data_IF_089750299183
#
_entry.id   IF_089750299183
#
_cell.length_a   1.000
_cell.length_b   1.000
_cell.length_c   1.000
_cell.angle_alpha   90.00
_cell.angle_beta   90.00
_cell.angle_gamma   90.00
#
_symmetry.space_group_name_H-M   'P 1'
#
loop_
_entity.id
_entity.type
_entity.pdbx_description
1 polymer ?
#
# COMPACT_ATOMS: atom_id res chain seq x y z
N UNK A 1 3.08 -41.31 6.18
CA UNK A 1 2.28 -42.29 6.89
C UNK A 1 2.74 -41.62 8.30
N UNK A 2 3.50 -42.24 9.08
CA UNK A 2 3.36 -41.93 10.25
C UNK A 2 3.89 -40.55 10.22
N UNK A 3 4.62 -39.85 9.98
CA UNK A 3 4.34 -38.30 9.95
C UNK A 3 3.02 -37.34 9.88
N UNK A 4 2.23 -38.16 9.04
CA UNK A 4 0.74 -37.87 8.28
C UNK A 4 -0.10 -37.98 9.36
N UNK A 5 0.25 -38.86 10.04
CA UNK A 5 -1.47 -39.21 11.40
C UNK A 5 -0.63 -38.40 12.49
N UNK A 6 1.36 -38.07 12.64
CA UNK A 6 0.92 -37.52 13.77
C UNK A 6 0.18 -36.02 13.76
N UNK A 7 0.81 -35.19 12.99
CA UNK A 7 0.00 -34.90 12.57
C UNK A 7 -1.75 -34.15 12.44
N UNK A 8 -2.04 -35.21 12.36
CA UNK A 8 -3.57 -35.34 11.93
C UNK A 8 -4.44 -35.71 13.41
N UNK A 9 -2.99 -36.14 14.34
CA UNK A 9 -3.21 -36.23 15.70
C UNK A 9 -3.50 -34.75 16.45
N UNK A 10 -2.16 -34.11 16.38
CA UNK A 10 -1.97 -32.67 16.68
C UNK A 10 -2.98 -31.38 15.92
N UNK A 11 -3.45 -31.56 15.05
CA UNK A 11 -4.27 -31.39 13.92
C UNK A 11 -5.87 -31.05 14.88
N UNK A 12 -6.22 -32.72 15.21
CA UNK A 12 -7.57 -33.09 15.87
C UNK A 12 -7.72 -32.61 17.28
N UNK A 13 -6.48 -32.24 18.32
CA UNK A 13 -5.92 -31.70 19.46
C UNK A 13 -6.29 -30.21 19.35
N UNK A 14 -5.26 -29.53 18.25
CA UNK A 14 -5.55 -28.25 18.02
C UNK A 14 -7.08 -28.10 18.17
N UNK A 15 -7.83 -28.29 17.03
CA UNK A 15 -9.57 -27.98 16.82
C UNK A 15 -10.07 -27.93 18.26
N UNK A 16 -9.74 -29.04 19.02
CA UNK A 16 -10.63 -28.96 20.41
C UNK A 16 -10.17 -28.05 21.33
N UNK A 17 -8.84 -27.66 20.85
CA UNK A 17 -8.37 -26.04 21.86
C UNK A 17 -8.57 -25.03 21.66
N UNK A 18 -9.33 -24.75 19.98
CA UNK A 18 -9.74 -23.41 19.54
C UNK A 18 -11.06 -23.61 19.48
N UNK A 19 -11.63 -24.48 19.26
CA UNK A 19 -13.04 -24.37 19.60
C UNK A 19 -14.06 -23.20 20.71
N UNK A 20 -12.77 -23.24 21.57
CA UNK A 20 -13.37 -21.80 22.49
C UNK A 20 -12.80 -20.73 22.50
N UNK A 21 -12.05 -20.57 21.42
CA UNK A 21 -11.33 -19.24 21.11
C UNK A 21 -11.69 -18.49 20.14
N UNK A 22 -13.10 -18.54 20.05
CA UNK A 22 -14.15 -17.90 18.85
C UNK A 22 -15.07 -18.17 19.88
N UNK A 23 -15.80 -16.18 20.43
CA UNK A 23 -16.01 -15.45 20.66
C UNK A 23 -17.21 -16.22 20.66
N UNK A 24 -18.18 -16.75 22.06
CA UNK A 24 -19.47 -17.08 21.58
C UNK A 24 -19.95 -15.69 21.73
N UNK A 25 -20.76 -14.97 21.21
CA UNK A 25 -21.35 -14.09 21.02
C UNK A 25 -22.61 -14.44 22.14
N UNK A 26 -22.73 -13.83 23.34
CA UNK A 26 -23.54 -14.20 24.23
C UNK A 26 -25.12 -14.00 23.75
N UNK A 27 -26.24 -14.75 24.08
CA UNK A 27 -26.85 -14.58 23.60
C UNK A 27 -27.65 -13.39 23.93
N UNK A 28 -28.72 -12.38 23.76
CA UNK A 28 -29.14 -10.98 24.28
C UNK A 28 -29.49 -11.83 25.46
N UNK A 29 -28.72 -11.22 26.33
CA UNK A 29 -29.78 -12.10 28.06
C UNK A 29 -31.19 -11.79 28.01
N UNK A 30 -32.57 -12.20 28.12
CA UNK A 30 -33.67 -12.28 28.46
C UNK A 30 -33.95 -11.06 29.31
N UNK A 31 -32.57 -10.84 30.46
CA UNK A 31 -31.96 -9.70 31.25
C UNK A 31 -32.38 -8.53 31.02
N UNK A 32 -31.99 -8.65 29.58
CA UNK A 32 -31.54 -7.21 28.84
C UNK A 32 -29.63 -6.58 28.84
N UNK A 33 -29.87 -5.82 27.54
CA UNK A 33 -28.21 -5.00 27.73
C UNK A 33 -29.08 -3.42 26.94
N UNK A 34 -27.57 -2.86 27.43
CA UNK A 34 -27.49 -1.44 27.15
C UNK A 34 -26.48 -1.69 25.45
N UNK A 35 -27.33 -1.16 24.41
CA UNK A 35 -27.11 -1.04 23.36
C UNK A 35 -27.13 0.65 22.76
N UNK A 36 -25.93 0.91 21.60
CA UNK A 36 -25.92 1.96 21.30
C UNK A 36 -26.95 2.58 20.35
N UNK A 37 -27.97 2.97 20.19
CA UNK A 37 -28.70 3.17 19.49
C UNK A 37 -28.32 3.75 18.16
N UNK A 38 -29.06 4.54 16.85
CA UNK A 38 -28.99 5.23 16.25
C UNK A 38 -28.91 6.91 16.77
N UNK A 39 -28.01 7.16 16.30
CA UNK A 39 -27.35 8.35 16.82
C UNK A 39 -26.32 8.40 18.37
N UNK A 40 -25.79 7.48 19.06
CA UNK A 40 -25.12 7.31 19.49
C UNK A 40 -25.99 7.27 21.25
N UNK A 41 -27.17 7.14 21.30
CA UNK A 41 -27.68 7.30 22.63
C UNK A 41 -28.15 5.41 23.38
N UNK A 42 -27.57 6.01 23.97
CA UNK A 42 -28.00 4.40 24.75
C UNK A 42 -29.35 3.80 25.11
N UNK A 43 -29.49 2.95 24.09
CA UNK A 43 -31.21 2.21 24.46
C UNK A 43 -30.95 0.76 24.78
N UNK A 44 -31.85 0.71 25.97
CA UNK A 44 -31.77 -0.81 26.60
C UNK A 44 -32.84 -1.87 26.01
N UNK A 45 -32.27 -2.35 25.23
CA UNK A 45 -32.88 -3.53 24.29
C UNK A 45 -32.89 -5.45 25.17
N UNK A 46 -34.01 -6.07 25.04
CA UNK A 46 -33.95 -6.73 25.72
C UNK A 46 -34.25 -8.00 24.57
N UNK A 47 -33.28 -9.26 24.29
CA UNK A 47 -33.51 -10.28 24.04
C UNK A 47 -34.91 -10.67 23.57
N UNK A 48 -35.52 -11.49 22.79
CA UNK A 48 -36.76 -12.09 22.52
C UNK A 48 -36.30 -13.99 22.26
N UNK A 49 -37.15 -14.48 23.23
CA UNK A 49 -37.32 -15.92 23.12
C UNK A 49 -38.01 -16.44 22.00
N UNK A 50 -38.61 -15.55 21.34
CA UNK A 50 -39.34 -16.17 19.76
C UNK A 50 -38.85 -15.81 18.65
N UNK A 51 -37.59 -14.92 18.86
CA UNK A 51 -36.75 -14.93 17.62
C UNK A 51 -35.46 -15.86 17.91
N UNK A 52 -35.18 -16.46 16.95
CA UNK A 52 -34.15 -17.36 16.87
C UNK A 52 -32.92 -16.53 16.77
N UNK A 53 -31.99 -17.10 16.85
CA UNK A 53 -30.69 -16.25 17.40
C UNK A 53 -30.15 -16.26 16.06
N UNK A 54 -29.39 -14.57 15.99
CA UNK A 54 -28.55 -14.45 15.07
C UNK A 54 -27.45 -15.42 14.66
N UNK A 55 -27.62 -16.27 13.46
CA UNK A 55 -26.50 -17.16 13.03
C UNK A 55 -25.13 -16.98 14.02
N UNK A 56 -24.22 -17.79 13.96
CA UNK A 56 -22.89 -17.77 14.50
C UNK A 56 -21.92 -16.75 13.21
N UNK A 57 -22.67 -17.01 11.83
CA UNK A 57 -21.94 -16.51 10.90
C UNK A 57 -22.43 -15.29 10.27
N UNK A 58 -22.97 -15.15 10.69
CA UNK A 58 -23.68 -13.07 10.61
C UNK A 58 -22.74 -12.07 10.51
N UNK A 59 -22.79 -11.26 9.50
CA UNK A 59 -21.60 -10.54 9.33
C UNK A 59 -21.31 -9.57 9.83
N UNK A 60 -20.33 -9.74 10.66
CA UNK A 60 -19.84 -8.52 11.22
C UNK A 60 -20.08 -7.32 10.70
N UNK A 61 -20.97 -6.37 11.25
CA UNK A 61 -20.55 -5.09 10.48
C UNK A 61 -19.28 -4.63 10.23
N UNK A 62 -18.98 -4.51 8.63
CA UNK A 62 -17.62 -4.24 7.80
C UNK A 62 -16.63 -3.54 9.19
N UNK A 63 -15.50 -3.85 9.74
CA UNK A 63 -15.02 -3.07 10.38
C UNK A 63 -14.36 -2.29 9.43
N UNK A 64 -14.80 -1.08 9.85
CA UNK A 64 -14.24 0.24 9.21
C UNK A 64 -12.96 -0.19 8.43
N UNK A 65 -12.48 -0.17 7.38
CA UNK A 65 -11.15 -0.37 7.54
C UNK A 65 -9.81 0.25 8.30
N UNK A 66 -8.74 -0.30 8.74
CA UNK A 66 -7.47 0.18 9.29
C UNK A 66 -7.55 1.26 8.59
N UNK A 67 -8.14 2.46 8.40
CA UNK A 67 -7.76 3.42 7.77
C UNK A 67 -6.24 3.73 8.51
N UNK A 68 -5.48 3.75 7.79
CA UNK A 68 -3.72 4.46 8.63
C UNK A 68 -4.15 5.46 8.99
N UNK A 69 -4.29 5.75 10.62
CA UNK A 69 -4.38 5.89 11.31
C UNK A 69 -3.82 7.58 11.05
N UNK A 70 -4.96 8.63 10.68
CA UNK A 70 -4.59 10.12 10.04
C UNK A 70 -3.63 10.32 11.34
N UNK A 71 -2.43 10.99 10.95
CA UNK A 71 -1.43 11.42 12.34
C UNK A 71 -1.93 12.69 13.15
N UNK A 72 -3.28 13.19 12.45
CA UNK A 72 -3.97 14.57 12.91
C UNK A 72 -4.50 14.01 14.02
N UNK A 73 -4.92 13.22 14.46
CA UNK A 73 -5.24 13.00 16.01
C UNK A 73 -4.50 12.14 16.62
N UNK A 74 -4.37 13.08 18.04
CA UNK A 74 -3.76 12.20 19.47
C UNK A 74 -4.83 11.12 19.76
N UNK A 75 -4.86 9.99 19.89
CA UNK A 75 -5.66 8.84 19.84
C UNK A 75 -6.55 9.20 21.17
N UNK A 76 -7.61 9.14 20.59
CA UNK A 76 -8.84 9.51 21.47
C UNK A 76 -8.35 8.30 23.02
N UNK A 77 -8.42 9.04 23.87
CA UNK A 77 -7.69 8.49 25.07
C UNK A 77 -9.04 7.28 25.05
N UNK A 78 -9.48 5.74 25.13
CA UNK A 78 -9.85 5.65 25.35
C UNK A 78 -11.32 5.77 26.08
N UNK A 79 -12.29 5.55 25.99
CA UNK A 79 -13.54 5.81 26.87
C UNK A 79 -13.56 5.00 27.40
N UNK A 80 -12.73 4.54 28.44
CA UNK A 80 -12.98 3.33 29.67
C UNK A 80 -11.43 2.64 29.22
N UNK A 81 -11.31 1.65 30.04
CA UNK A 81 -10.36 0.44 29.81
C UNK A 81 -10.44 -0.49 28.44
N UNK A 82 -11.10 -0.18 27.73
CA UNK A 82 -11.53 -1.03 26.47
C UNK A 82 -10.28 -0.89 25.72
N UNK A 83 -9.84 -2.41 25.62
CA UNK A 83 -8.51 -2.79 25.44
C UNK A 83 -9.48 -3.72 24.15
N UNK A 84 -9.36 -3.17 22.59
CA UNK A 84 -10.23 -4.11 21.70
C UNK A 84 -9.69 -5.24 21.58
N UNK A 85 -10.60 -6.54 21.39
CA UNK A 85 -10.07 -7.34 21.40
C UNK A 85 -8.95 -8.04 20.08
N UNK A 86 -7.92 -8.72 20.36
CA UNK A 86 -6.60 -8.77 19.46
C UNK A 86 -7.37 -9.91 18.72
N UNK A 87 -7.02 -9.94 17.05
CA UNK A 87 -7.40 -10.79 16.53
C UNK A 87 -6.28 -12.27 17.07
N UNK A 88 -6.76 -13.62 16.67
CA UNK A 88 -5.96 -14.54 17.45
C UNK A 88 -4.89 -14.70 16.64
N UNK A 89 -3.37 -14.51 17.22
CA UNK A 89 -2.70 -15.54 16.46
C UNK A 89 -2.45 -16.71 16.19
N UNK A 90 -3.12 -17.56 15.54
CA UNK A 90 -3.35 -19.04 15.64
C UNK A 90 -2.10 -19.45 14.55
N UNK A 91 -1.23 -20.06 15.04
CA UNK A 91 -0.10 -20.34 14.82
C UNK A 91 -0.13 -21.98 14.97
N UNK A 92 0.62 -22.45 13.96
CA UNK A 92 1.05 -23.85 14.11
C UNK A 92 1.34 -24.23 15.39
N UNK A 93 0.98 -25.34 15.85
CA UNK A 93 1.85 -25.76 17.18
C UNK A 93 3.12 -26.11 17.68
N UNK A 94 4.04 -25.75 18.03
CA UNK A 94 5.40 -25.65 18.01
C UNK A 94 6.04 -27.19 17.91
N UNK A 95 5.26 -27.96 18.46
CA UNK A 95 5.48 -29.27 18.35
C UNK A 95 4.88 -30.02 17.13
N UNK A 96 4.59 -29.13 16.36
CA UNK A 96 3.73 -29.96 15.04
C UNK A 96 4.89 -29.32 13.79
N UNK A 97 5.53 -28.39 13.94
CA UNK A 97 6.72 -27.48 13.50
C UNK A 97 8.01 -28.33 13.15
N UNK A 98 8.34 -29.18 13.73
CA UNK A 98 9.44 -30.15 12.82
C UNK A 98 8.91 -31.59 12.21
N UNK A 99 7.92 -31.93 12.02
CA UNK A 99 7.15 -32.70 11.35
C UNK A 99 6.65 -31.68 9.86
N UNK A 100 5.96 -30.87 10.08
CA UNK A 100 5.82 -29.81 8.99
C UNK A 100 7.27 -29.62 8.18
N UNK A 101 8.57 -29.16 8.59
CA UNK A 101 9.44 -29.23 8.56
C UNK A 101 10.06 -30.23 7.40
N UNK A 102 9.83 -31.82 8.37
CA UNK A 102 10.72 -32.79 7.52
C UNK A 102 9.79 -33.26 6.81
N UNK A 103 8.80 -32.93 6.27
CA UNK A 103 7.39 -33.07 4.93
C UNK A 103 7.70 -32.27 3.93
N UNK A 104 7.71 -30.98 4.48
CA UNK A 104 7.92 -29.65 3.18
C UNK A 104 10.10 -30.49 2.31
N UNK A 105 10.66 -30.87 3.19
CA UNK A 105 11.88 -30.83 2.82
C UNK A 105 11.99 -32.07 2.10
N UNK A 106 11.26 -33.52 2.45
CA UNK A 106 11.30 -34.45 1.77
C UNK A 106 9.98 -34.15 0.25
N UNK A 107 9.08 -33.24 0.29
CA UNK A 107 8.24 -33.15 -1.01
C UNK A 107 8.92 -32.31 -2.01
N UNK A 108 10.11 -31.26 -1.30
CA UNK A 108 11.11 -30.40 -2.06
C UNK A 108 12.07 -31.79 -2.77
N UNK A 109 12.44 -32.73 -2.02
CA UNK A 109 13.06 -33.46 -2.42
C UNK A 109 13.04 -34.54 -3.45
N UNK A 110 11.43 -34.68 -3.14
CA UNK A 110 10.93 -35.91 -4.31
C UNK A 110 10.49 -34.78 -5.60
N UNK A 111 10.56 -33.53 -5.18
CA UNK A 111 10.39 -32.81 -6.42
C UNK A 111 10.94 -32.43 -7.50
N UNK A 112 12.39 -32.96 -6.64
CA UNK A 112 13.35 -32.08 -7.32
C UNK A 112 14.15 -33.52 -8.29
N UNK A 113 13.82 -34.64 -7.67
CA UNK A 113 14.25 -36.40 -8.24
C UNK A 113 13.52 -36.39 -9.36
N UNK A 114 12.26 -36.05 -9.28
CA UNK A 114 10.94 -36.02 -10.40
C UNK A 114 11.79 -35.67 -11.27
N UNK A 115 11.97 -33.64 -10.96
CA UNK A 115 11.94 -33.20 -12.46
C UNK A 115 13.25 -33.18 -13.34
N UNK A 116 13.99 -34.35 -12.72
CA UNK A 116 15.41 -34.79 -13.02
C UNK A 116 15.21 -35.83 -14.19
N UNK A 117 14.28 -36.38 -13.52
CA UNK A 117 13.77 -37.91 -13.91
C UNK A 117 12.93 -38.02 -15.36
N UNK A 118 12.08 -37.54 -15.38
CA UNK A 118 10.76 -37.87 -15.97
C UNK A 118 10.39 -36.34 -16.84
N UNK A 119 10.14 -36.46 -18.00
CA UNK A 119 9.69 -35.46 -19.00
C UNK A 119 7.91 -35.48 -19.03
N UNK A 120 7.74 -36.52 -18.41
CA UNK A 120 6.16 -37.07 -18.45
C UNK A 120 5.62 -37.01 -17.59
N UNK A 121 5.99 -37.09 -16.49
CA UNK A 121 5.40 -36.92 -14.71
C UNK A 121 5.87 -35.78 -14.19
N UNK A 122 5.06 -35.08 -14.32
CA UNK A 122 5.04 -33.41 -13.41
C UNK A 122 4.74 -33.41 -12.13
N UNK A 123 5.31 -33.72 -11.18
CA UNK A 123 4.69 -33.34 -9.54
C UNK A 123 4.39 -32.24 -9.51
N UNK A 124 3.39 -31.65 -9.33
CA UNK A 124 2.96 -30.36 -9.57
C UNK A 124 2.26 -30.01 -8.17
N UNK A 125 3.42 -28.89 -7.39
CA UNK A 125 2.60 -28.49 -5.97
C UNK A 125 1.17 -28.58 -6.16
N UNK A 126 0.21 -29.03 -5.63
CA UNK A 126 -1.59 -28.70 -5.53
C UNK A 126 -1.85 -27.05 -5.76
N UNK A 127 -0.58 -26.71 -4.65
CA UNK A 127 -1.18 -25.17 -4.68
C UNK A 127 -0.94 -24.31 -5.93
N UNK A 128 0.80 -24.78 -6.43
CA UNK A 128 1.09 -24.37 -7.83
C UNK A 128 -0.33 -24.65 -9.23
N UNK A 129 -0.65 -25.61 -8.99
CA UNK A 129 -1.42 -26.43 -9.77
C UNK A 129 -2.73 -25.32 -9.72
N UNK A 130 -3.30 -25.47 -8.48
CA UNK A 130 -4.55 -24.52 -8.12
C UNK A 130 -4.72 -23.11 -8.70
N UNK A 131 -3.32 -22.09 -8.20
CA UNK A 131 -2.74 -20.85 -9.50
C UNK A 131 -2.88 -20.89 -10.65
N UNK A 132 -2.19 -22.49 -11.62
CA UNK A 132 -2.43 -23.02 -12.89
C UNK A 132 -3.50 -23.04 -13.62
N UNK A 133 -4.22 -23.88 -12.71
CA UNK A 133 -6.05 -24.14 -12.69
C UNK A 133 -7.18 -22.54 -12.91
N UNK A 134 -7.05 -22.15 -11.66
CA UNK A 134 -7.25 -20.66 -11.24
C UNK A 134 -6.06 -19.58 -11.12
N UNK A 135 -5.76 -18.97 -12.07
CA UNK A 135 -5.33 -17.85 -11.95
C UNK A 135 -5.58 -16.72 -11.13
N UNK A 136 -4.97 -16.13 -10.37
CA UNK A 136 -5.14 -15.11 -9.40
C UNK A 136 -5.79 -14.08 -10.40
N UNK A 137 -7.04 -13.91 -10.31
CA UNK A 137 -7.73 -12.95 -10.94
C UNK A 137 -7.09 -11.85 -11.76
N UNK A 138 -6.31 -11.50 -10.99
CA UNK A 138 -5.19 -10.23 -10.79
C UNK A 138 -3.80 -10.19 -11.65
N UNK A 139 -3.59 -11.79 -11.84
CA UNK A 139 -2.58 -11.45 -12.51
C UNK A 139 -2.06 -11.12 -14.04
N UNK A 140 -1.39 -10.73 -14.57
CA UNK A 140 -0.84 -10.38 -15.85
C UNK A 140 -1.18 -11.33 -16.57
N UNK A 141 -1.55 -11.76 -17.94
CA UNK A 141 -1.52 -12.65 -18.96
C UNK A 141 -0.18 -13.08 -19.68
N UNK A 142 0.60 -13.66 -19.98
CA UNK A 142 1.61 -13.48 -21.21
C UNK A 142 1.16 -13.06 -22.61
N UNK A 143 -0.46 -12.79 -22.94
CA UNK A 143 -0.91 -12.13 -24.42
C UNK A 143 -0.84 -10.59 -23.80
N UNK A 144 -0.77 -10.27 -22.70
CA UNK A 144 -0.94 -8.55 -22.04
C UNK A 144 0.59 -8.26 -22.42
N UNK A 145 1.62 -9.46 -21.67
CA UNK A 145 2.47 -8.69 -21.91
C UNK A 145 3.10 -8.91 -23.27
N UNK A 146 3.09 -9.85 -23.92
CA UNK A 146 3.79 -9.47 -25.49
C UNK A 146 3.01 -8.68 -26.39
N UNK A 147 1.44 -8.34 -26.17
CA UNK A 147 0.82 -7.15 -26.76
C UNK A 147 1.58 -5.80 -26.07
N UNK A 148 2.41 -5.71 -25.22
CA UNK A 148 3.58 -4.59 -24.88
C UNK A 148 4.64 -4.56 -24.41
N UNK A 149 5.12 -5.45 -25.63
CA UNK A 149 6.37 -5.65 -25.56
C UNK A 149 7.20 -4.31 -25.88
N UNK A 150 6.83 -3.73 -26.77
CA UNK A 150 7.77 -2.58 -27.49
C UNK A 150 7.44 -1.61 -26.43
N UNK A 151 6.22 -1.16 -25.67
CA UNK A 151 6.39 -0.49 -24.37
C UNK A 151 7.06 -0.89 -23.49
N UNK A 152 7.39 -1.77 -23.09
CA UNK A 152 8.02 -2.42 -22.22
C UNK A 152 9.76 -2.32 -22.32
N UNK A 153 9.83 -2.37 -23.56
CA UNK A 153 11.46 -1.85 -24.22
C UNK A 153 11.95 -0.51 -24.13
N UNK A 154 11.10 0.20 -23.75
CA UNK A 154 11.50 1.67 -23.31
C UNK A 154 11.92 1.85 -21.78
N UNK A 155 12.95 2.76 -22.03
CA UNK A 155 13.16 2.89 -20.15
C UNK A 155 12.06 3.67 -19.15
N UNK A 156 12.07 2.87 -18.06
CA UNK A 156 11.62 3.16 -16.60
C UNK A 156 10.15 2.93 -17.16
N UNK A 157 9.91 1.91 -17.86
CA UNK A 157 8.31 1.78 -18.25
C UNK A 157 8.08 0.41 -17.27
N UNK A 158 6.39 -0.24 -16.94
CA UNK A 158 6.24 -1.31 -16.78
C UNK A 158 4.78 -1.25 -17.11
N UNK A 159 4.06 -2.82 -16.49
CA UNK A 159 3.00 -3.32 -16.76
C UNK A 159 2.34 -3.57 -15.42
N UNK A 160 1.52 -3.53 -15.04
CA UNK A 160 0.88 -3.99 -14.09
C UNK A 160 -0.58 -3.81 -13.99
N UNK A 161 -1.37 -4.59 -13.12
CA UNK A 161 -2.47 -4.86 -12.97
C UNK A 161 -3.24 -3.81 -11.86
N UNK A 162 -3.93 -2.66 -12.25
CA UNK A 162 -5.37 -2.19 -10.93
C UNK A 162 -6.03 -2.59 -10.95
N UNK A 163 -6.04 -2.67 -9.80
CA UNK A 163 -7.08 -3.53 -8.55
C UNK A 163 -7.87 -2.56 -8.07
N UNK A 164 -9.64 -2.77 -8.03
CA UNK A 164 -10.28 -2.07 -7.47
C UNK A 164 -9.75 -2.06 -5.44
N UNK A 165 -10.85 -1.11 -5.19
CA UNK A 165 -10.85 -0.74 -4.04
C UNK A 165 -10.97 -2.06 -3.00
N UNK A 166 -12.19 -2.76 -3.76
CA UNK A 166 -12.70 -4.12 -2.71
C UNK A 166 -11.63 -5.03 -3.06
N UNK A 167 -10.87 -5.36 -3.64
CA UNK A 167 -9.70 -6.33 -3.37
C UNK A 167 -8.92 -6.01 -2.43
N UNK A 168 -8.59 -4.66 -1.59
CA UNK A 168 -7.83 -4.77 -0.73
C UNK A 168 -8.64 -4.47 0.55
N UNK A 169 -9.91 -4.78 0.39
CA UNK A 169 -11.10 -4.71 1.62
C UNK A 169 -10.79 -6.24 1.96
N UNK A 170 -10.27 -6.68 3.30
CA UNK A 170 -10.70 -7.61 3.80
C UNK A 170 -12.29 -8.27 4.01
N UNK A 171 -12.74 -9.38 2.98
CA UNK A 171 -13.94 -9.63 3.14
C UNK A 171 -14.33 -10.38 4.07
N UNK A 172 -13.50 -11.20 4.73
CA UNK A 172 -12.99 -11.85 5.82
C UNK A 172 -14.35 -12.18 6.70
N UNK A 173 -15.48 -12.87 6.67
CA UNK A 173 -16.35 -12.79 7.61
C UNK A 173 -15.92 -13.32 9.06
N UNK A 174 -15.83 -12.43 10.05
CA UNK A 174 -15.19 -12.76 11.62
C UNK A 174 -13.87 -12.35 11.77
N UNK A 175 -13.70 -13.07 12.74
CA UNK A 175 -12.52 -13.09 13.69
C UNK A 175 -10.86 -12.99 12.47
N UNK A 176 -10.09 -12.39 12.27
CA UNK A 176 -9.32 -12.88 11.16
C UNK A 176 -8.19 -13.46 12.07
N UNK A 177 -7.12 -13.97 11.38
CA UNK A 177 -5.69 -14.93 11.87
C UNK A 177 -4.93 -14.07 11.82
N UNK A 178 -4.45 -13.33 12.75
CA UNK A 178 -3.23 -12.01 12.41
C UNK A 178 -1.91 -12.50 11.54
N UNK A 179 -1.73 -13.92 11.62
CA UNK A 179 -0.96 -14.66 10.95
C UNK A 179 -1.07 -14.96 9.53
N UNK A 180 -2.28 -14.88 9.09
CA UNK A 180 -2.32 -14.75 7.78
C UNK A 180 -2.10 -13.43 7.05
N UNK A 181 -1.82 -13.15 5.55
CA UNK A 181 -1.30 -12.00 5.13
C UNK A 181 -2.65 -11.65 4.64
N UNK A 182 -2.71 -10.17 5.06
CA UNK A 182 -3.64 -9.35 4.64
C UNK A 182 -3.87 -9.15 3.14
N UNK A 183 -5.07 -8.48 2.74
CA UNK A 183 -5.26 -8.41 1.12
C UNK A 183 -3.72 -7.61 0.44
N UNK A 184 -3.81 -6.68 1.31
CA UNK A 184 -2.35 -5.83 0.63
C UNK A 184 -0.82 -6.41 0.68
N UNK A 185 -0.67 -7.41 1.21
CA UNK A 185 0.34 -8.40 1.49
C UNK A 185 0.10 -9.38 0.76
N UNK A 186 -1.23 -9.54 0.08
CA UNK A 186 -0.93 -11.04 -0.63
C UNK A 186 -0.93 -10.65 -2.08
N UNK A 187 -1.19 -8.93 -2.47
CA UNK A 187 -1.76 -7.91 -3.30
C UNK A 187 -0.74 -6.87 -3.59
N UNK A 188 0.53 -6.94 -2.92
CA UNK A 188 1.23 -6.06 -2.91
C UNK A 188 1.21 -4.56 -4.17
N UNK A 189 1.05 -3.44 -4.32
CA UNK A 189 1.17 -2.72 -5.39
C UNK A 189 2.92 -2.70 -5.92
N UNK A 190 2.72 -2.88 -6.66
CA UNK A 190 3.88 -3.18 -7.60
C UNK A 190 4.88 -1.75 -7.69
N UNK A 191 6.49 -2.33 -7.55
CA UNK A 191 7.60 -1.46 -7.55
C UNK A 191 7.90 -0.92 -8.68
N UNK A 192 7.86 0.59 -8.22
CA UNK A 192 8.01 1.67 -9.69
C UNK A 192 9.90 2.11 -9.98
N UNK A 193 10.40 0.90 -9.08
CA UNK A 193 11.97 1.21 -9.58
C UNK A 193 12.49 -0.02 -9.09
N UNK A 194 13.27 -0.50 -10.45
CA UNK A 194 14.34 -1.44 -10.12
C UNK A 194 15.64 -1.06 -9.34
N UNK A 195 16.34 -1.85 -8.79
CA UNK A 195 17.27 -1.32 -7.61
C UNK A 195 18.37 -0.88 -8.62
N UNK A 196 18.13 -0.83 -9.31
CA UNK A 196 19.59 -0.47 -10.89
C UNK A 196 19.28 0.31 -11.79
N UNK A 197 18.11 1.39 -12.06
CA UNK A 197 17.81 2.06 -12.92
C UNK A 197 17.66 3.57 -12.59
N UNK A 198 18.54 4.23 -13.38
CA UNK A 198 19.26 5.59 -13.03
C UNK A 198 18.15 6.27 -13.93
N UNK A 199 16.96 7.34 -12.94
CA UNK A 199 15.95 8.08 -13.23
C UNK A 199 16.22 9.41 -13.33
N UNK A 200 16.20 9.75 -14.55
CA UNK A 200 16.19 11.68 -15.17
C UNK A 200 15.90 12.27 -13.98
N UNK A 201 16.29 13.25 -13.24
CA UNK A 201 16.65 14.16 -12.05
C UNK A 201 15.87 15.35 -12.35
N UNK A 202 14.85 15.84 -11.51
CA UNK A 202 14.27 17.14 -11.69
C UNK A 202 14.85 17.65 -10.16
N UNK A 203 15.63 19.13 -10.76
CA UNK A 203 15.96 19.93 -9.78
C UNK A 203 14.62 20.78 -9.68
N UNK A 204 14.17 21.06 -8.47
CA UNK A 204 13.82 22.19 -7.77
C UNK A 204 14.07 23.43 -8.40
N UNK A 205 13.06 24.39 -8.97
CA UNK A 205 13.49 25.52 -9.48
C UNK A 205 13.60 26.50 -8.15
N UNK A 206 15.24 26.81 -7.57
CA UNK A 206 15.75 27.53 -6.73
C UNK A 206 14.98 29.03 -6.56
N UNK A 207 14.25 29.79 -5.61
CA UNK A 207 14.48 30.93 -5.73
C UNK A 207 14.95 32.01 -4.39
N UNK A 208 16.13 31.52 -3.73
CA UNK A 208 17.06 31.51 -3.11
C UNK A 208 18.34 30.79 -2.77
N UNK A 209 19.20 31.26 -2.54
CA UNK A 209 20.56 30.14 -2.14
C UNK A 209 20.33 29.37 -0.55
N UNK A 210 19.75 28.55 -0.32
CA UNK A 210 20.36 27.38 0.85
C UNK A 210 21.25 28.25 1.17
N UNK A 211 21.50 27.88 2.20
CA UNK A 211 22.76 28.14 3.15
C UNK A 211 23.48 26.34 2.97
N UNK A 212 24.13 26.30 2.32
CA UNK A 212 25.08 24.73 2.08
C UNK A 212 25.83 25.04 3.66
N UNK A 213 24.91 24.24 4.44
CA UNK A 213 25.19 23.20 5.58
C UNK A 213 25.14 21.84 5.57
N UNK A 214 26.30 21.30 4.61
CA UNK A 214 26.35 20.10 4.59
C UNK A 214 25.95 19.57 6.04
N UNK A 215 24.48 18.62 6.36
CA UNK A 215 24.52 17.37 7.18
C UNK A 215 26.05 16.83 7.64
N UNK A 216 26.52 17.09 8.70
CA UNK A 216 27.18 16.27 8.92
C UNK A 216 27.13 14.63 8.78
N UNK A 217 28.36 14.26 8.33
CA UNK A 217 28.83 13.05 7.87
C UNK A 217 28.10 11.81 9.19
N UNK A 218 27.11 10.77 8.95
CA UNK A 218 26.83 10.17 9.83
C UNK A 218 28.35 9.51 10.31
N UNK A 219 27.89 9.33 11.74
CA UNK A 219 29.14 8.77 12.74
C UNK A 219 29.86 7.28 12.37
N UNK A 220 30.82 6.82 11.95
CA UNK A 220 31.14 5.80 11.81
C UNK A 220 30.19 4.40 12.45
N UNK A 221 30.21 4.68 13.76
CA UNK A 221 29.59 4.07 14.66
C UNK A 221 27.58 3.86 14.50
N UNK A 222 27.34 5.09 13.54
CA UNK A 222 25.95 4.78 13.20
C UNK A 222 25.50 4.53 12.03
N UNK A 223 26.85 4.29 11.01
CA UNK A 223 26.98 3.85 9.72
C UNK A 223 26.59 2.06 10.07
N UNK A 224 27.79 1.56 11.30
CA UNK A 224 27.58 0.12 11.54
C UNK A 224 26.59 -0.11 12.66
N UNK A 225 25.46 0.96 13.08
CA UNK A 225 24.40 0.45 13.68
C UNK A 225 23.77 0.49 12.44
N UNK A 226 23.61 1.15 11.34
CA UNK A 226 22.83 0.90 10.30
C UNK A 226 23.20 -0.27 9.34
N UNK A 227 23.99 -0.76 9.33
CA UNK A 227 24.18 -1.95 8.80
C UNK A 227 24.05 -3.63 9.34
N UNK A 228 23.27 -3.23 10.98
CA UNK A 228 22.95 -3.87 11.70
C UNK A 228 21.56 -4.06 11.56
N UNK A 229 20.96 -3.20 11.36
CA UNK A 229 19.51 -2.83 11.94
C UNK A 229 18.92 -2.72 10.30
N UNK A 230 19.04 -2.32 9.07
CA UNK A 230 18.99 -2.16 8.14
C UNK A 230 18.10 -3.13 7.78
N UNK A 231 16.81 -3.19 7.10
CA UNK A 231 16.16 -4.23 6.60
C UNK A 231 16.88 -4.23 5.37
N UNK A 232 17.33 -5.25 5.35
CA UNK A 232 18.28 -5.38 3.62
C UNK A 232 17.33 -4.87 2.48
N UNK A 233 16.43 -4.48 2.63
CA UNK A 233 15.40 -3.98 1.32
C UNK A 233 15.33 -2.40 1.31
N UNK A 234 16.00 -1.46 0.95
CA UNK A 234 16.36 -0.10 0.40
C UNK A 234 14.42 0.06 -0.08
N UNK A 235 14.54 1.43 0.75
CA UNK A 235 13.07 1.99 0.69
C UNK A 235 12.60 1.99 -1.43
N UNK A 236 11.42 0.82 -1.40
CA UNK A 236 10.76 0.97 -2.79
C UNK A 236 9.76 1.83 -3.10
N UNK A 237 9.40 2.97 -3.93
CA UNK A 237 8.12 3.21 -4.11
C UNK A 237 7.29 2.86 -5.03
N UNK A 238 5.98 2.50 -4.63
CA UNK A 238 5.22 1.57 -5.51
C UNK A 238 4.40 2.35 -5.59
N UNK A 239 3.56 1.66 -7.13
CA UNK A 239 2.55 2.37 -7.80
C UNK A 239 0.85 2.33 -6.73
N UNK A 240 0.55 2.76 -6.11
CA UNK A 240 -0.22 2.76 -5.35
C UNK A 240 -1.39 3.53 -5.86
N UNK A 241 -2.13 2.84 -7.36
CA UNK A 241 -2.87 3.64 -7.54
C UNK A 241 -4.22 2.27 -7.82
N UNK A 242 -5.47 2.11 -7.24
CA UNK A 242 -6.68 1.79 -7.28
C UNK A 242 -7.80 2.21 -8.26
N UNK A 243 -8.37 1.41 -8.29
CA UNK A 243 -9.89 1.94 -8.62
C UNK A 243 -10.87 1.70 -7.54
N UNK A 244 -11.30 3.58 -7.27
CA UNK A 244 -12.41 3.32 -6.21
C UNK A 244 -14.04 2.73 -6.70
N UNK A 245 -14.67 2.49 -5.64
CA UNK A 245 -16.07 2.16 -5.66
C UNK A 245 -17.17 2.73 -6.86
N UNK A 246 -16.72 4.20 -7.50
CA UNK A 246 -17.24 4.96 -8.42
C UNK A 246 -16.54 4.88 -9.87
N UNK A 247 -15.64 4.29 -9.87
CA UNK A 247 -15.04 3.91 -11.00
C UNK A 247 -13.78 5.24 -11.26
N UNK A 248 -13.21 5.36 -10.55
CA UNK A 248 -12.06 6.54 -10.52
C UNK A 248 -10.94 5.82 -10.21
N UNK A 249 -9.87 6.73 -11.19
CA UNK A 249 -8.24 6.47 -10.62
C UNK A 249 -8.25 6.99 -9.26
N UNK A 250 -8.04 6.58 -8.41
CA UNK A 250 -7.89 6.64 -7.05
C UNK A 250 -6.02 6.54 -6.80
N UNK A 251 -5.01 7.46 -6.17
CA UNK A 251 -3.64 7.34 -5.34
C UNK A 251 -4.30 7.22 -4.18
N UNK A 252 -3.63 5.92 -3.69
CA UNK A 252 -4.07 5.73 -2.37
C UNK A 252 -2.47 6.47 -1.47
N UNK A 253 -2.91 7.36 -0.79
CA UNK A 253 -2.61 8.00 0.70
C UNK A 253 -1.95 7.39 1.90
N UNK A 254 -2.00 6.32 2.16
CA UNK A 254 -1.45 5.81 3.61
C UNK A 254 -0.05 6.37 4.25
N UNK A 255 -0.83 6.57 5.72
CA UNK A 255 0.15 7.20 6.36
C UNK A 255 0.46 8.81 5.89
N UNK A 256 1.66 9.14 5.64
CA UNK A 256 2.39 10.64 5.16
C UNK A 256 2.38 10.46 3.72
N UNK A 257 2.16 9.43 2.64
CA UNK A 257 1.66 9.79 1.93
C UNK A 257 0.90 10.29 0.81
N UNK A 258 1.04 11.26 0.10
CA UNK A 258 0.02 12.23 -0.68
C UNK A 258 0.66 12.55 -2.42
N UNK A 259 -0.12 12.68 -3.11
CA UNK A 259 0.19 13.34 -4.55
C UNK A 259 -1.09 13.59 -4.91
N UNK A 260 -0.85 13.79 -6.33
CA UNK A 260 -1.99 13.95 -7.20
C UNK A 260 -2.21 13.95 -8.54
N UNK A 261 -3.30 13.54 -9.05
CA UNK A 261 -3.37 12.87 -10.38
C UNK A 261 -4.03 14.31 -11.19
N UNK A 262 -3.56 13.96 -12.74
CA UNK A 262 -4.08 15.14 -13.78
C UNK A 262 -3.81 14.67 -14.75
N UNK A 263 -5.40 14.37 -15.73
CA UNK A 263 -5.83 14.02 -16.47
C UNK A 263 -4.91 14.64 -17.62
N UNK A 264 -4.27 13.78 -18.77
CA UNK A 264 -3.97 14.53 -20.01
C UNK A 264 -4.75 14.38 -20.95
N UNK A 265 -5.71 13.11 -21.33
CA UNK A 265 -6.66 12.93 -22.34
C UNK A 265 -5.81 11.70 -23.04
N UNK A 266 -6.14 11.47 -24.53
CA UNK A 266 -5.89 10.93 -25.25
C UNK A 266 -4.10 11.10 -25.90
N UNK A 267 -3.35 11.43 -24.85
CA UNK A 267 -1.74 11.35 -25.12
C UNK A 267 -1.11 9.96 -24.92
N UNK A 268 -0.38 9.98 -25.98
CA UNK A 268 0.32 8.60 -26.27
C UNK A 268 1.48 8.58 -25.07
N UNK A 269 1.13 7.40 -24.46
CA UNK A 269 2.61 6.99 -22.93
C UNK A 269 3.85 7.17 -23.55
N UNK A 270 3.64 6.99 -25.21
CA UNK A 270 5.30 6.54 -25.41
C UNK A 270 6.28 8.30 -25.74
N UNK A 271 5.45 8.63 -26.09
CA UNK A 271 5.66 9.76 -26.26
C UNK A 271 6.00 10.81 -25.60
N UNK A 272 5.49 10.44 -24.24
CA UNK A 272 5.60 11.17 -22.43
C UNK A 272 7.16 11.16 -21.93
N UNK A 273 8.30 12.30 -22.03
CA UNK A 273 9.14 12.15 -21.36
C UNK A 273 9.30 13.23 -20.67
N UNK A 274 10.10 13.80 -19.95
CA UNK A 274 10.83 15.27 -19.02
C UNK A 274 11.03 16.15 -20.18
N UNK A 275 11.42 15.81 -21.29
CA UNK A 275 12.15 16.74 -22.48
C UNK A 275 10.42 17.70 -22.95
N UNK A 276 9.12 16.61 -23.36
CA UNK A 276 8.17 16.70 -24.36
C UNK A 276 7.31 17.25 -22.76
N UNK A 277 7.86 16.96 -21.27
CA UNK A 277 6.38 17.95 -20.40
C UNK A 277 7.44 19.54 -20.34
N UNK A 278 8.68 19.48 -20.30
CA UNK A 278 9.47 21.03 -20.24
C UNK A 278 8.74 21.75 -21.45
N UNK A 279 8.46 21.10 -22.76
CA UNK A 279 8.24 22.15 -24.45
C UNK A 279 6.61 22.62 -23.66
N UNK A 280 5.97 22.19 -22.70
CA UNK A 280 4.35 22.47 -22.97
C UNK A 280 4.34 24.07 -22.35
N UNK A 281 5.33 24.67 -22.00
CA UNK A 281 5.41 26.40 -21.68
C UNK A 281 6.28 27.25 -23.10
N UNK A 282 6.41 26.17 -24.06
CA UNK A 282 7.02 27.18 -24.88
C UNK A 282 6.50 27.10 -26.10
N UNK A 283 5.99 28.38 -26.73
CA UNK A 283 5.57 28.81 -27.86
C UNK A 283 5.68 27.95 -28.69
N UNK A 284 4.81 27.85 -29.85
CA UNK A 284 4.38 26.54 -30.79
C UNK A 284 5.87 27.19 -31.73
N UNK A 285 6.37 25.63 -31.69
CA UNK A 285 7.57 25.21 -32.73
C UNK A 285 6.68 24.35 -33.94
N UNK A 286 7.28 24.84 -35.04
CA UNK A 286 6.67 24.05 -36.33
C UNK A 286 6.56 22.51 -36.03
N UNK A 287 6.67 21.78 -35.00
CA UNK A 287 6.59 20.47 -34.74
C UNK A 287 5.33 19.84 -34.98
N UNK A 288 4.74 18.87 -35.38
CA UNK A 288 3.41 18.41 -35.59
C UNK A 288 2.86 18.12 -33.99
N UNK A 289 3.76 17.81 -33.13
CA UNK A 289 2.77 17.39 -31.81
C UNK A 289 2.03 18.48 -31.02
N UNK A 290 0.98 17.74 -30.78
CA UNK A 290 -0.26 18.94 -29.96
C UNK A 290 0.69 18.85 -29.15
N UNK A 291 0.12 20.39 -28.38
CA UNK A 291 0.32 20.71 -27.09
C UNK A 291 -0.23 19.59 -25.77
N UNK A 292 0.11 19.94 -24.77
CA UNK A 292 -0.44 19.01 -23.53
C UNK A 292 -1.65 19.48 -23.31
N UNK A 293 -2.42 19.25 -22.43
CA UNK A 293 -3.59 19.89 -21.99
C UNK A 293 -3.66 20.36 -20.69
N UNK A 294 -2.54 21.19 -20.35
CA UNK A 294 -2.11 21.37 -18.85
C UNK A 294 -1.98 23.03 -19.18
N UNK A 295 -2.76 23.66 -18.43
CA UNK A 295 -3.07 25.31 -18.15
C UNK A 295 -1.43 25.12 -17.17
N UNK A 296 -0.52 26.69 -17.53
CA UNK A 296 0.39 26.89 -17.42
C UNK A 296 0.20 27.16 -15.62
N UNK A 297 -0.26 27.37 -14.99
CA UNK A 297 -0.13 27.44 -13.52
C UNK A 297 -0.02 26.49 -12.71
N UNK A 298 -0.85 25.08 -13.51
CA UNK A 298 -1.18 23.78 -12.76
C UNK A 298 0.26 22.99 -13.78
N UNK A 299 0.97 23.55 -14.35
CA UNK A 299 2.02 22.87 -15.28
C UNK A 299 3.32 23.26 -14.88
N UNK A 300 2.96 24.75 -13.59
CA UNK A 300 4.46 25.22 -13.37
C UNK A 300 4.70 24.56 -11.86
N UNK A 301 3.02 24.28 -10.98
CA UNK A 301 2.99 23.87 -9.54
C UNK A 301 3.74 22.17 -9.58
N UNK A 302 3.13 21.40 -10.83
CA UNK A 302 3.58 20.75 -11.08
C UNK A 302 5.14 20.44 -10.36
N UNK A 303 6.09 21.06 -11.69
CA UNK A 303 7.11 21.14 -11.08
C UNK A 303 8.46 21.65 -10.68
N UNK A 304 7.31 22.86 -9.91
CA UNK A 304 8.11 23.98 -8.79
C UNK A 304 7.37 22.86 -7.26
N UNK A 305 6.13 22.65 -6.95
CA UNK A 305 6.37 22.09 -5.81
C UNK A 305 6.97 21.56 -4.86
N UNK A 306 7.04 21.95 -3.78
CA UNK A 306 8.05 21.26 -2.90
C UNK A 306 7.36 20.96 -1.54
N UNK A 307 7.37 19.74 -1.13
CA UNK A 307 7.30 19.14 0.04
C UNK A 307 7.56 19.75 1.27
N UNK A 308 6.41 20.56 2.11
CA UNK A 308 7.30 21.18 3.58
C UNK A 308 8.10 19.85 3.99
N UNK A 309 8.98 20.92 5.05
CA UNK A 309 10.02 20.20 5.42
C UNK A 309 9.45 19.87 7.51
N UNK A 310 8.75 20.26 7.76
CA UNK A 310 7.65 19.87 9.17
C UNK A 310 6.87 19.22 8.98
N UNK A 311 7.01 17.90 10.16
CA UNK A 311 5.61 17.20 9.59
C UNK A 311 4.49 17.60 10.16
N UNK A 312 4.06 18.96 10.66
CA UNK A 312 2.80 19.36 10.97
C UNK A 312 2.34 20.27 9.44
N UNK A 313 3.30 21.09 8.63
CA UNK A 313 3.14 21.48 7.27
C UNK A 313 2.87 20.82 6.49
N UNK A 314 3.44 19.61 6.10
CA UNK A 314 3.55 18.53 5.42
C UNK A 314 2.27 17.85 5.43
N UNK A 315 1.51 17.75 6.84
CA UNK A 315 0.40 16.91 7.01
C UNK A 315 -0.97 18.20 7.13
N UNK A 316 -0.48 18.64 6.82
CA UNK A 316 -1.46 20.60 6.44
C UNK A 316 -1.77 20.44 4.96
N UNK A 317 -0.19 20.54 4.06
CA UNK A 317 -0.38 19.87 2.96
C UNK A 317 -1.34 18.53 1.94
N UNK A 318 -0.63 17.64 2.46
CA UNK A 318 -1.43 16.46 2.14
C UNK A 318 -3.48 16.93 2.55
N UNK A 319 -3.99 17.02 3.82
CA UNK A 319 -5.16 17.53 4.08
C UNK A 319 -5.91 18.79 3.07
N UNK A 320 -4.77 19.50 2.49
CA UNK A 320 -5.53 20.40 1.52
C UNK A 320 -5.37 19.68 0.35
N UNK A 321 -4.72 18.99 0.07
CA UNK A 321 -4.36 17.65 -0.98
C UNK A 321 -6.05 17.07 -1.25
N UNK A 322 -6.14 16.08 0.02
CA UNK A 322 -7.42 15.56 0.00
C UNK A 322 -8.54 16.10 0.15
N UNK A 323 -8.53 16.66 0.41
CA UNK A 323 -10.10 17.95 1.14
C UNK A 323 -10.15 18.95 -0.48
N UNK A 324 -9.49 19.28 -1.46
CA UNK A 324 -9.59 19.99 -2.78
C UNK A 324 -9.25 21.48 -2.10
N UNK A 325 -9.07 22.07 -0.52
CA UNK A 325 -8.76 22.91 -0.01
C UNK A 325 -7.68 24.01 -0.59
N UNK A 326 -7.28 24.14 -2.17
CA UNK A 326 -6.16 24.17 -2.59
C UNK A 326 -6.30 25.64 -3.18
N UNK A 327 -6.64 26.64 -2.81
CA UNK A 327 -6.95 28.35 -2.97
C UNK A 327 -5.19 28.71 -2.79
N UNK A 328 -5.05 27.95 -1.58
CA UNK A 328 -3.31 28.70 -1.79
C UNK A 328 -2.27 28.55 -2.42
N UNK A 329 -2.43 27.49 -3.43
CA UNK A 329 -1.61 26.87 -4.27
C UNK A 329 -1.83 27.92 -5.57
N UNK A 330 -2.98 28.59 -5.89
CA UNK A 330 -3.20 29.59 -7.24
C UNK A 330 -3.15 29.07 -7.82
N UNK A 331 -3.87 27.82 -8.06
CA UNK A 331 -4.43 26.45 -8.93
C UNK A 331 -5.69 27.61 -10.00
N UNK A 332 -5.80 26.93 -11.11
CA UNK A 332 -7.01 27.04 -11.55
C UNK A 332 -8.18 26.48 -11.81
N UNK A 333 -7.40 24.82 -11.83
CA UNK A 333 -8.29 24.07 -11.39
C UNK A 333 -7.64 23.01 -9.95
N UNK A 334 -8.42 22.34 -9.08
CA UNK A 334 -8.34 21.67 -7.72
C UNK A 334 -7.37 20.48 -8.82
N UNK A 335 -6.19 19.99 -7.29
CA UNK A 335 -5.38 18.65 -8.19
C UNK A 335 -6.34 17.99 -6.84
N UNK A 336 -6.66 16.53 -7.37
CA UNK A 336 -6.92 15.70 -6.56
C UNK A 336 -5.86 14.23 -7.00
N UNK A 337 -5.82 13.52 -5.55
CA UNK A 337 -5.75 12.25 -5.61
C UNK A 337 -6.47 11.57 -6.62
N UNK A 338 -7.91 11.63 -6.81
CA UNK A 338 -8.81 10.26 -6.92
C UNK A 338 -9.20 11.71 -8.73
N UNK A 339 -9.26 11.11 -10.18
CA UNK A 339 -9.83 11.50 -10.73
C UNK A 339 -10.70 10.52 -11.60
N UNK A 340 -11.53 10.69 -12.59
CA UNK A 340 -12.55 9.73 -13.33
C UNK A 340 -11.69 9.02 -14.34
N UNK A 341 -12.02 7.95 -14.16
CA UNK A 341 -10.96 6.85 -15.00
C UNK A 341 -11.47 6.63 -16.05
N UNK A 342 -10.73 7.00 -17.50
CA UNK A 342 -10.71 6.56 -18.89
C UNK A 342 -10.09 5.32 -19.90
N UNK A 343 -10.60 4.59 -20.23
CA UNK A 343 -9.57 3.59 -20.68
C UNK A 343 -9.25 4.55 -21.83
N UNK A 344 -7.64 3.97 -22.41
CA UNK A 344 -6.20 4.68 -23.52
C UNK A 344 -6.37 6.48 -22.82
N UNK A 345 -7.04 6.84 -22.00
CA UNK A 345 -6.77 8.23 -21.79
C UNK A 345 -5.17 8.36 -20.45
N UNK A 346 -4.41 9.00 -21.15
CA UNK A 346 -2.70 9.05 -19.87
C UNK A 346 -2.75 10.27 -18.78
N UNK A 347 -2.71 9.83 -17.89
CA UNK A 347 -2.70 10.34 -16.53
C UNK A 347 -1.44 10.41 -16.06
N UNK A 348 -0.92 11.79 -15.48
CA UNK A 348 0.49 12.76 -14.81
C UNK A 348 -0.40 12.33 -13.58
N UNK A 349 0.89 11.59 -12.95
CA UNK A 349 0.91 11.16 -11.27
C UNK A 349 1.97 11.93 -10.44
N UNK A 350 1.84 12.85 -9.54
CA UNK A 350 3.15 13.03 -8.67
C UNK A 350 2.99 12.25 -7.50
N UNK A 351 3.69 11.40 -7.46
CA UNK A 351 3.81 10.31 -5.84
C UNK A 351 4.90 10.94 -5.08
N UNK A 352 4.19 11.17 -3.79
CA UNK A 352 5.17 11.62 -2.85
C UNK A 352 5.17 10.64 -1.46
N UNK A 353 6.11 9.23 -1.32
CA UNK A 353 5.81 8.26 -0.81
C UNK A 353 6.72 8.53 0.57
N UNK A 354 6.48 7.90 1.80
CA UNK A 354 7.20 7.87 3.16
C UNK A 354 6.75 6.75 3.91
N UNK A 355 8.61 6.47 4.43
CA UNK A 355 8.54 5.27 4.90
C UNK A 355 8.18 5.73 6.49
N UNK A 356 7.44 5.68 6.98
CA UNK A 356 7.10 6.24 8.54
C UNK A 356 7.32 5.18 9.53
N UNK A 357 8.06 6.03 10.16
CA UNK A 357 8.67 5.44 11.27
C UNK A 357 8.24 4.52 12.19
N UNK A 358 8.08 3.36 12.87
CA UNK A 358 7.07 2.35 13.67
C UNK A 358 6.87 3.42 15.21
N UNK A 359 7.53 4.06 15.68
CA UNK A 359 7.88 4.75 16.53
C UNK A 359 6.76 5.65 16.81
N UNK A 360 6.54 6.63 15.49
CA UNK A 360 5.49 7.82 15.03
C UNK A 360 4.13 7.18 14.86
N UNK A 361 4.10 5.91 14.04
CA UNK A 361 2.88 5.47 13.81
C UNK A 361 2.79 4.90 15.06
N UNK A 362 3.22 4.37 15.94
CA UNK A 362 2.16 3.90 17.16
C UNK A 362 2.22 4.98 18.73
N UNK A 363 2.61 5.77 18.07
CA UNK A 363 3.23 7.19 19.24
C UNK A 363 3.41 6.86 20.56
N UNK A 364 4.70 6.26 20.35
CA UNK A 364 5.32 5.54 21.57
C UNK A 364 6.88 6.18 22.21
N UNK A 365 6.50 7.02 23.28
CA UNK A 365 8.08 7.82 23.54
C UNK A 365 8.78 6.66 23.70
N UNK A 366 10.32 7.57 23.17
CA UNK A 366 11.60 6.60 23.34
C UNK A 366 11.85 6.20 24.60
N UNK A 367 12.64 4.74 24.26
CA UNK A 367 13.06 4.44 25.41
C UNK A 367 14.16 5.11 25.92
N UNK A 368 15.00 4.78 27.17
CA UNK A 368 16.64 5.14 27.20
C UNK A 368 17.86 4.15 26.11
N UNK A 369 17.00 2.87 25.88
CA UNK A 369 17.90 2.22 25.10
C UNK A 369 17.29 2.55 23.88
N UNK A 370 16.49 3.18 23.50
CA UNK A 370 16.12 3.79 21.97
C UNK A 370 16.45 5.43 21.58
N UNK A 371 16.86 5.63 22.90
CA UNK A 371 17.27 7.05 22.42
C UNK A 371 19.25 6.95 22.17
N UNK A 372 19.51 5.91 22.63
CA UNK A 372 20.84 5.55 21.89
C UNK A 372 20.92 5.42 20.07
N UNK A 373 19.84 5.22 19.71
CA UNK A 373 19.56 5.04 17.94
C UNK A 373 18.85 5.85 17.78
N UNK A 374 18.50 7.02 18.61
CA UNK A 374 17.50 8.18 17.76
C UNK A 374 17.23 8.57 16.82
N UNK A 375 18.49 8.97 15.72
CA UNK A 375 19.13 9.37 14.92
C UNK A 375 18.33 8.24 13.53
N UNK A 376 18.68 6.80 14.10
CA UNK A 376 18.32 5.97 12.92
C UNK A 376 16.86 5.91 13.49
N UNK A 377 16.29 5.94 14.20
CA UNK A 377 14.72 5.48 14.79
C UNK A 377 13.96 6.54 13.80
N UNK A 378 14.75 7.66 13.60
CA UNK A 378 13.98 9.05 13.31
C UNK A 378 14.46 9.34 11.96
N UNK A 379 15.19 8.34 11.12
CA UNK A 379 15.35 8.35 9.85
C UNK A 379 13.95 8.01 9.07
N UNK A 380 13.32 8.66 8.09
CA UNK A 380 12.32 8.69 7.40
C UNK A 380 12.53 8.42 5.56
N UNK A 381 13.01 7.61 5.10
CA UNK A 381 13.18 7.31 3.75
C UNK A 381 12.09 8.01 3.54
N UNK A 382 11.82 8.53 1.90
CA UNK A 382 11.15 9.27 1.27
C UNK A 382 11.57 9.49 -0.57
N UNK A 383 10.41 9.09 -1.25
CA UNK A 383 10.16 9.93 -2.73
C UNK A 383 9.81 10.57 -3.06
N UNK A 384 10.15 11.28 -3.98
CA UNK A 384 9.10 12.80 -4.89
C UNK A 384 9.15 11.78 -6.30
N UNK A 385 8.12 11.14 -6.88
CA UNK A 385 8.04 10.55 -8.24
C UNK A 385 7.06 11.17 -9.19
N UNK A 386 7.34 11.62 -10.90
CA UNK A 386 6.48 12.30 -11.62
C UNK A 386 6.35 10.96 -12.59
N UNK A 387 5.28 10.43 -12.46
CA UNK A 387 4.88 9.23 -13.28
C UNK A 387 3.71 9.63 -14.30
N UNK A 388 3.73 8.42 -15.75
CA UNK A 388 2.44 9.03 -16.46
C UNK A 388 2.18 6.90 -16.50
N UNK A 389 0.88 7.39 -16.49
CA UNK A 389 -0.10 5.95 -16.40
C UNK A 389 -1.14 5.85 -17.12
N UNK A 390 -1.43 4.71 -18.31
CA UNK A 390 -2.23 4.98 -19.07
C UNK A 390 -3.10 3.35 -18.95
N UNK A 391 -4.51 3.35 -18.38
CA UNK A 391 -4.70 2.16 -18.20
C UNK A 391 -5.64 1.42 -19.56
N UNK A 392 -5.33 0.43 -20.35
CA UNK A 392 -5.26 -0.03 -21.74
C UNK A 392 -6.36 -1.18 -21.87
N UNK A 393 -7.06 -1.89 -20.90
CA UNK A 393 -7.83 -3.19 -20.73
C UNK A 393 -8.86 -3.12 -19.88
N UNK A 394 -9.86 -3.22 -19.56
CA UNK A 394 -10.46 -3.10 -18.65
C UNK A 394 -10.48 -5.22 -18.67
N UNK A 395 -11.03 -5.90 -17.44
CA UNK A 395 -10.96 -6.76 -17.23
C UNK A 395 -12.64 -6.68 -16.32
N UNK A 396 -13.17 -8.27 -16.41
CA UNK A 396 -14.76 -8.70 -16.31
C UNK A 396 -14.76 -8.66 -14.70
N UNK A 397 -13.64 -8.78 -13.86
CA UNK A 397 -13.15 -8.45 -12.19
C UNK A 397 -13.78 -6.92 -11.92
N UNK A 398 -13.18 -6.08 -12.97
CA UNK A 398 -13.61 -4.59 -12.61
C UNK A 398 -11.76 -4.32 -12.69
N UNK A 399 -11.29 -5.08 -12.86
CA UNK A 399 -9.52 -4.33 -13.06
C UNK A 399 -9.16 -3.91 -14.04
N UNK A 400 -7.82 -3.29 -14.19
CA UNK A 400 -7.42 -2.60 -15.42
C UNK A 400 -5.70 -3.26 -15.76
N UNK A 401 -5.91 -3.37 -16.28
CA UNK A 401 -4.33 -2.99 -17.33
C UNK A 401 -3.39 -1.74 -17.29
N UNK A 402 -2.71 -2.04 -16.63
CA UNK A 402 -1.99 -0.61 -16.58
C UNK A 402 -0.81 -0.30 -17.06
N UNK A 403 -0.66 0.34 -18.17
CA UNK A 403 0.89 0.97 -18.43
C UNK A 403 1.17 1.97 -17.24
N UNK A 404 2.50 2.00 -17.46
CA UNK A 404 3.06 3.33 -16.93
C UNK A 404 4.38 3.87 -17.05
N UNK A 405 4.85 4.57 -16.36
CA UNK A 405 6.48 5.11 -16.81
C UNK A 405 6.87 6.28 -15.99
N UNK A 406 7.54 5.86 -15.46
CA UNK A 406 8.17 6.74 -14.49
C UNK A 406 9.34 8.08 -15.31
N UNK A 407 8.39 9.33 -15.86
CA UNK A 407 8.89 10.35 -16.19
C UNK A 407 10.10 11.16 -15.61
N UNK A 408 10.57 11.24 -14.22
CA UNK A 408 11.46 11.89 -13.53
C UNK A 408 11.18 12.09 -11.96
N UNK A 409 12.33 12.17 -11.02
CA UNK A 409 12.73 12.04 -9.79
C UNK A 409 13.01 13.50 -9.34
N UNK A 410 12.16 13.96 -8.39
CA UNK A 410 12.10 15.25 -7.60
C UNK A 410 13.60 14.62 -6.51
N UNK A 411 14.38 15.53 -5.95
CA UNK A 411 14.79 15.65 -4.44
C UNK A 411 13.92 14.79 -3.27
N UNK A 412 14.56 13.25 -2.64
CA UNK A 412 14.02 13.02 -1.70
C UNK A 412 13.25 14.10 -0.34
N UNK A 413 12.08 13.92 -0.18
CA UNK A 413 11.79 14.99 0.83
C UNK A 413 12.08 14.82 1.95
N UNK A 414 12.35 15.44 3.10
CA UNK A 414 13.23 15.50 3.78
C UNK A 414 11.86 16.07 4.92
N UNK A 415 12.05 15.56 6.35
CA UNK A 415 11.29 16.04 7.79
C UNK A 415 12.55 15.80 8.32
N UNK A 416 12.67 17.47 9.25
CA UNK A 416 13.63 17.80 9.75
C UNK A 416 13.07 18.08 11.51
N UNK A 417 12.14 17.71 11.43
CA UNK A 417 10.89 17.95 13.23
C UNK A 417 10.66 16.88 13.90
N UNK A 418 11.13 15.70 13.42
CA UNK A 418 10.21 14.37 13.76
C UNK A 418 10.95 13.93 14.99
N UNK A 419 11.87 14.68 15.35
CA UNK A 419 12.23 14.31 16.62
C UNK A 419 11.31 15.17 17.91
N UNK A 420 10.91 15.93 18.10
CA UNK A 420 9.93 16.50 18.56
C UNK A 420 8.23 15.89 19.34
N UNK A 421 8.22 14.83 18.35
CA UNK A 421 7.00 13.86 18.59
C UNK A 421 7.39 12.86 19.54
N UNK A 422 8.74 12.38 19.63
CA UNK A 422 8.99 10.82 20.41
C UNK A 422 9.40 11.30 21.46
N UNK A 423 9.59 12.46 22.02
CA UNK A 423 10.30 12.94 23.26
C UNK A 423 9.80 12.87 24.71
#
# INVERSE_FOLDING_TARGET
MADLDDLLGLLSYRLGTLATVAAVKPLPLVTGEWVVGPGGIPVFERGSLREPAPALNSPVPPLTAVGSRPFDRPAKSALGDYNPPLDPAIAPLASAQPTIQRLTDRLRQLQAAVGNQSTTLALVDPRALTTSLNPPSFSLTDGERSAAADFLALPHTGLSRLLPSSAYQDSSPGVRNRLDPSAADRLPFPSLLAASASIPQITYPQPFPSPDLPLPDPSPRLLAARALVADPDPFQPRLTLQVDDQNRLNLVTADLDYGFVLPLGEVPLEALDLNRLRQTGAKETDDEVPPLPLDLPTFAFLLTYQPPQTLVELQGDRNRILTGKQEKFGLSVPLSPTVPLVLNHTYLVRSIQFEVPEVLRTGRFLTDRDRRYRQLLLEMPSRDLLLAVQPVAQQRDGSYTLRWRVLGQFPDPEVVDLGQYVD
#
